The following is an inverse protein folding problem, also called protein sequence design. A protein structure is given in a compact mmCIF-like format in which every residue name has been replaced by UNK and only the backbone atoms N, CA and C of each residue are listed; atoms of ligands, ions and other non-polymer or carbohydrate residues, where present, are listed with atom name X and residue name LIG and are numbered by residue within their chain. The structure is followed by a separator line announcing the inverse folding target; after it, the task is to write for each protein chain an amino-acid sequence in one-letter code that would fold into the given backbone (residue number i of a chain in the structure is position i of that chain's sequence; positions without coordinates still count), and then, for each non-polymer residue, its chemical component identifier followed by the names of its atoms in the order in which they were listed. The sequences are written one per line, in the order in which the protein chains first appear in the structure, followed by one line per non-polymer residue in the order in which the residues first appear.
data_IF_302447006257
#
_entry.id   IF_302447006257
#
_cell.length_a   1.000
_cell.length_b   1.000
_cell.length_c   1.000
_cell.angle_alpha   90.00
_cell.angle_beta   90.00
_cell.angle_gamma   90.00
#
_symmetry.space_group_name_H-M   'P 1'
#
loop_
_entity.id
_entity.type
_entity.pdbx_description
1 polymer ?
#
# COMPACT_ATOMS: atom_id res chain seq x y z
N UNK A 1 -23.07 17.27 -93.66
CA UNK A 1 -23.28 15.76 -93.09
C UNK A 1 -22.62 16.13 -91.73
N UNK A 2 -23.48 15.68 -90.37
CA UNK A 2 -23.21 15.06 -89.22
C UNK A 2 -21.78 16.16 -89.01
N UNK A 3 -21.88 17.03 -87.70
CA UNK A 3 -22.63 17.38 -86.37
C UNK A 3 -22.12 16.77 -85.34
N UNK A 4 -21.26 17.03 -84.10
CA UNK A 4 -21.50 16.34 -82.78
C UNK A 4 -19.90 16.46 -82.78
N UNK A 5 -19.59 16.23 -81.04
CA UNK A 5 -20.87 16.47 -80.47
C UNK A 5 -19.45 17.26 -78.99
N UNK A 6 -19.12 18.68 -78.76
CA UNK A 6 -18.45 19.35 -77.36
C UNK A 6 -19.10 18.33 -75.98
N UNK A 7 -17.98 17.62 -75.25
CA UNK A 7 -18.87 17.64 -74.26
C UNK A 7 -17.81 17.63 -72.68
N UNK A 8 -18.37 19.01 -72.33
CA UNK A 8 -18.24 19.36 -71.06
C UNK A 8 -18.90 18.92 -70.14
N UNK A 9 -18.26 17.98 -69.21
CA UNK A 9 -19.10 16.87 -68.12
C UNK A 9 -17.82 16.77 -66.89
N UNK A 10 -18.07 17.66 -66.14
CA UNK A 10 -17.63 17.28 -64.50
C UNK A 10 -16.12 16.46 -64.67
N UNK A 11 -15.49 17.70 -64.45
CA UNK A 11 -14.37 17.68 -63.23
C UNK A 11 -14.81 18.77 -61.84
N UNK A 12 -15.05 17.88 -61.33
CA UNK A 12 -15.47 18.39 -59.70
C UNK A 12 -15.89 16.89 -58.65
N UNK A 13 -15.74 16.74 -57.85
CA UNK A 13 -16.00 15.48 -57.08
C UNK A 13 -15.04 14.06 -57.01
N UNK A 14 -14.01 14.29 -56.77
CA UNK A 14 -13.35 13.18 -56.44
C UNK A 14 -11.95 13.19 -55.34
N UNK A 15 -12.28 14.49 -54.57
CA UNK A 15 -11.26 14.51 -53.59
C UNK A 15 -11.36 14.10 -51.96
N UNK A 16 -12.04 13.38 -51.69
CA UNK A 16 -13.05 12.98 -50.73
C UNK A 16 -13.37 11.22 -50.36
N UNK A 17 -11.69 10.61 -51.10
CA UNK A 17 -12.24 8.83 -50.27
C UNK A 17 -10.57 9.04 -49.85
N UNK A 18 -10.10 9.08 -49.04
CA UNK A 18 -9.24 8.19 -47.82
C UNK A 18 -8.75 8.88 -47.08
N UNK A 19 -9.81 9.37 -45.99
CA UNK A 19 -9.42 9.74 -44.89
C UNK A 19 -9.75 8.37 -44.08
N UNK A 20 -8.48 7.62 -43.65
CA UNK A 20 -8.23 6.35 -42.75
C UNK A 20 -9.51 6.32 -42.04
N UNK A 21 -10.35 5.10 -42.13
CA UNK A 21 -11.35 4.83 -41.11
C UNK A 21 -10.80 4.11 -39.83
N UNK A 22 -9.70 5.15 -39.17
CA UNK A 22 -8.92 3.71 -38.29
C UNK A 22 -8.50 4.98 -37.12
N UNK A 23 -9.20 4.52 -35.83
CA UNK A 23 -9.40 5.04 -34.91
C UNK A 23 -7.70 5.40 -34.19
N UNK A 24 -7.33 6.84 -34.22
CA UNK A 24 -5.99 7.54 -33.78
C UNK A 24 -5.33 6.49 -32.31
N UNK A 25 -4.57 5.88 -32.26
CA UNK A 25 -3.88 5.78 -30.95
C UNK A 25 -3.07 7.12 -30.71
N UNK A 26 -3.59 7.52 -29.29
CA UNK A 26 -2.83 9.01 -29.11
C UNK A 26 -2.26 8.17 -27.79
N UNK A 27 -0.40 8.36 -27.56
CA UNK A 27 0.57 8.09 -26.17
C UNK A 27 0.18 9.49 -25.25
N UNK A 28 -0.63 9.24 -24.65
CA UNK A 28 -0.92 9.84 -23.40
C UNK A 28 0.24 9.89 -22.25
N UNK A 29 1.35 9.11 -21.61
CA UNK A 29 2.59 8.62 -20.95
C UNK A 29 2.57 10.03 -20.56
N UNK A 30 3.13 11.13 -21.49
CA UNK A 30 3.32 12.56 -20.51
C UNK A 30 2.02 13.10 -19.68
N UNK A 31 0.78 12.59 -20.13
CA UNK A 31 -0.28 13.49 -19.48
C UNK A 31 -0.82 12.65 -18.51
N UNK A 32 0.09 11.71 -17.41
CA UNK A 32 -0.42 11.04 -16.49
C UNK A 32 0.92 11.73 -15.43
N UNK A 33 -0.18 12.41 -14.51
CA UNK A 33 0.83 13.14 -13.11
C UNK A 33 0.80 12.13 -12.38
N UNK A 34 1.57 11.51 -11.54
CA UNK A 34 1.97 10.23 -10.06
C UNK A 34 2.42 11.66 -9.30
N UNK A 35 1.96 11.63 -8.53
CA UNK A 35 2.26 12.61 -7.36
C UNK A 35 2.60 11.81 -6.14
N UNK A 36 3.38 12.26 -5.16
CA UNK A 36 2.93 11.98 -3.54
C UNK A 36 1.61 12.60 -3.30
N UNK A 37 0.57 11.38 -2.55
CA UNK A 37 -0.09 11.63 -1.77
C UNK A 37 0.02 11.95 0.10
N UNK A 38 -1.44 11.97 0.49
CA UNK A 38 -0.58 11.87 1.74
C UNK A 38 -0.37 10.16 2.00
N UNK A 39 0.38 10.01 3.21
CA UNK A 39 0.17 8.89 3.74
C UNK A 39 -0.70 8.47 4.84
N UNK A 40 -1.64 7.39 4.31
CA UNK A 40 -2.69 7.44 4.54
C UNK A 40 -2.78 6.00 5.69
N UNK A 41 -1.61 5.09 5.83
CA UNK A 41 -1.83 4.26 6.86
C UNK A 41 -1.66 2.82 5.91
N UNK A 42 -2.07 2.66 5.23
CA UNK A 42 -2.23 1.16 3.89
C UNK A 42 -1.19 1.08 2.86
N UNK A 43 -0.31 2.00 2.97
CA UNK A 43 0.63 1.40 1.39
C UNK A 43 0.28 2.23 0.33
N UNK A 44 -0.05 3.53 0.26
CA UNK A 44 -0.56 3.99 -0.84
C UNK A 44 -0.65 5.36 -0.62
N UNK A 45 0.64 6.21 -1.17
CA UNK A 45 0.78 7.39 -1.73
C UNK A 45 1.33 7.76 -3.02
N UNK A 46 0.44 7.05 -3.55
CA UNK A 46 0.83 7.54 -5.20
C UNK A 46 -0.59 7.89 -5.79
N UNK A 47 -0.89 9.25 -5.46
CA UNK A 47 -2.17 9.98 -6.26
C UNK A 47 -1.36 9.69 -7.71
N UNK A 48 -2.22 9.47 -8.14
CA UNK A 48 -1.87 9.06 -10.22
C UNK A 48 -3.10 9.96 -10.82
N UNK A 49 -2.74 10.94 -11.55
CA UNK A 49 -4.26 11.87 -12.18
C UNK A 49 -3.76 12.15 -13.47
N UNK A 50 -4.82 12.36 -14.17
CA UNK A 50 -4.68 12.60 -15.70
C UNK A 50 -4.53 14.14 -15.51
N UNK A 51 -3.44 14.58 -16.08
CA UNK A 51 -3.64 16.05 -16.18
C UNK A 51 -4.06 16.61 -17.30
N UNK A 52 -5.21 17.23 -17.10
CA UNK A 52 -6.25 17.57 -17.80
C UNK A 52 -5.96 18.47 -18.78
N UNK A 53 -4.72 19.77 -18.10
CA UNK A 53 -4.16 20.43 -19.08
C UNK A 53 -3.52 20.03 -19.99
N UNK A 54 -2.49 19.10 -19.98
CA UNK A 54 -1.56 18.55 -20.76
C UNK A 54 -2.11 17.55 -21.82
N UNK A 55 -3.99 16.70 -21.26
CA UNK A 55 -4.17 16.54 -22.22
C UNK A 55 -5.44 16.90 -23.15
N UNK A 56 -5.50 18.77 -23.04
CA UNK A 56 -6.06 19.23 -23.79
C UNK A 56 -5.26 20.02 -24.59
N UNK A 57 -4.26 20.22 -24.44
CA UNK A 57 -2.82 20.83 -25.62
C UNK A 57 -3.27 19.55 -26.72
N UNK A 58 -3.35 18.49 -26.63
CA UNK A 58 -3.23 17.51 -27.62
C UNK A 58 -4.38 18.05 -28.70
N UNK A 59 -4.67 18.72 -30.00
CA UNK A 59 -5.44 19.07 -30.14
C UNK A 59 -6.53 18.57 -30.69
N UNK A 60 -6.44 16.97 -30.58
CA UNK A 60 -7.62 16.15 -30.84
C UNK A 60 -8.50 15.84 -29.62
N UNK A 61 -8.05 16.48 -28.41
CA UNK A 61 -9.15 16.19 -27.10
C UNK A 61 -9.12 18.02 -26.81
N UNK A 62 -9.09 18.93 -27.73
CA UNK A 62 -9.02 20.03 -27.35
C UNK A 62 -11.24 20.45 -26.95
N UNK A 63 -11.58 20.28 -26.03
CA UNK A 63 -12.90 19.75 -25.57
C UNK A 63 -13.31 18.66 -24.77
N UNK A 64 -12.15 18.09 -24.09
CA UNK A 64 -11.89 16.85 -22.79
C UNK A 64 -12.36 17.90 -21.42
N UNK A 65 -13.29 17.68 -20.87
CA UNK A 65 -13.82 18.18 -19.11
C UNK A 65 -13.19 17.32 -18.56
N UNK A 66 -13.19 17.81 -16.93
CA UNK A 66 -13.01 17.63 -15.88
C UNK A 66 -13.92 16.52 -15.75
N UNK A 67 -15.49 16.62 -16.12
CA UNK A 67 -16.34 15.59 -15.84
C UNK A 67 -16.48 14.65 -16.70
N UNK A 68 -15.30 14.61 -17.99
CA UNK A 68 -15.50 13.49 -18.45
C UNK A 68 -14.61 12.48 -18.10
N UNK A 69 -13.45 13.40 -17.14
CA UNK A 69 -12.15 12.44 -16.68
C UNK A 69 -13.03 11.80 -15.51
N UNK A 70 -14.62 12.34 -14.59
CA UNK A 70 -14.19 11.60 -13.25
C UNK A 70 -14.91 10.12 -13.53
N UNK A 71 -14.37 9.47 -13.57
CA UNK A 71 -14.64 8.10 -13.04
C UNK A 71 -14.70 7.24 -14.21
N UNK A 72 -13.87 7.61 -15.14
CA UNK A 72 -13.74 7.32 -16.54
C UNK A 72 -12.34 6.67 -16.69
N UNK A 73 -11.70 6.94 -15.57
CA UNK A 73 -10.34 6.00 -15.85
C UNK A 73 -9.70 5.64 -14.45
N UNK A 74 -8.53 4.82 -13.83
CA UNK A 74 -8.26 4.47 -12.81
C UNK A 74 -6.89 3.40 -13.84
N UNK A 75 -6.07 4.54 -12.73
CA UNK A 75 -4.22 4.54 -12.66
C UNK A 75 -3.93 2.93 -11.67
N UNK A 76 -3.54 2.24 -12.06
CA UNK A 76 -3.03 1.12 -10.87
C UNK A 76 -2.10 0.62 -10.81
N UNK A 77 -1.10 0.09 -9.76
CA UNK A 77 0.34 -0.14 -10.26
C UNK A 77 0.35 -1.65 -10.52
N UNK A 78 1.04 -1.61 -11.66
CA UNK A 78 1.27 -3.58 -12.36
C UNK A 78 2.66 -4.08 -11.33
N UNK A 79 1.81 -5.39 -11.24
CA UNK A 79 2.48 -6.18 -10.19
C UNK A 79 1.34 -5.92 -8.78
N UNK A 80 2.38 -7.30 -7.50
CA UNK A 80 1.77 -7.26 -6.21
C UNK A 80 2.81 -6.49 -4.98
N UNK A 81 3.43 -5.73 -5.51
CA UNK A 81 4.28 -5.23 -4.61
C UNK A 81 3.90 -3.86 -3.97
N UNK A 82 3.96 -4.64 -2.52
CA UNK A 82 2.99 -3.41 -1.38
C UNK A 82 4.19 -3.08 -0.42
N UNK A 83 4.91 -3.29 -0.31
CA UNK A 83 6.34 -2.66 0.03
C UNK A 83 7.46 -1.60 -0.06
N UNK A 84 6.44 -0.48 -1.68
CA UNK A 84 7.26 -0.11 -1.84
C UNK A 84 8.14 0.93 -0.98
N UNK A 85 9.13 1.45 -1.31
CA UNK A 85 10.50 2.33 -0.78
C UNK A 85 10.78 3.32 -1.52
N UNK A 86 11.35 4.28 -1.07
CA UNK A 86 12.25 5.28 -1.63
C UNK A 86 13.41 4.37 -2.32
N UNK A 87 13.28 5.27 -3.83
CA UNK A 87 14.71 4.53 -4.74
C UNK A 87 13.72 2.86 -5.71
N UNK A 88 12.43 2.74 -5.61
CA UNK A 88 12.08 1.86 -5.77
C UNK A 88 11.30 1.92 -7.44
N UNK A 89 11.38 1.25 -8.56
CA UNK A 89 10.94 1.37 -9.69
C UNK A 89 9.54 0.92 -10.14
N UNK A 90 8.06 1.40 -10.09
CA UNK A 90 7.58 0.68 -10.44
C UNK A 90 6.83 1.43 -11.59
N UNK A 91 5.99 0.33 -12.15
CA UNK A 91 5.05 0.66 -13.30
C UNK A 91 3.55 0.78 -13.08
N UNK A 92 3.22 1.59 -14.14
CA UNK A 92 1.95 1.82 -13.79
C UNK A 92 1.09 1.38 -14.74
N UNK A 93 -0.48 1.10 -14.59
CA UNK A 93 -1.38 0.74 -15.96
C UNK A 93 -2.67 2.21 -15.51
N UNK A 94 -3.05 1.98 -17.19
CA UNK A 94 -4.34 3.05 -17.10
C UNK A 94 -5.42 2.06 -17.21
N UNK A 95 -6.45 1.73 -16.88
CA UNK A 95 -7.95 1.67 -17.50
C UNK A 95 -8.34 2.69 -17.56
N UNK A 96 -9.42 2.72 -18.77
CA UNK A 96 -10.09 4.10 -19.49
C UNK A 96 -11.50 3.39 -19.83
N UNK A 97 -12.21 4.46 -20.06
CA UNK A 97 -13.08 4.20 -20.85
C UNK A 97 -13.14 4.48 -22.27
N UNK A 98 -12.87 3.31 -23.19
CA UNK A 98 -12.27 3.74 -24.55
C UNK A 98 -13.83 3.92 -24.94
N UNK A 99 -14.96 3.46 -24.96
CA UNK A 99 -15.64 3.89 -26.11
C UNK A 99 -16.30 5.62 -26.01
N UNK A 100 -16.18 5.96 -24.85
CA UNK A 100 -15.94 7.32 -25.04
C UNK A 100 -15.11 7.76 -25.61
N UNK A 101 -13.94 8.02 -25.73
CA UNK A 101 -13.05 8.82 -26.01
C UNK A 101 -13.00 8.22 -27.54
N UNK A 102 -13.33 7.27 -27.91
CA UNK A 102 -13.20 7.17 -29.38
C UNK A 102 -14.78 7.48 -30.36
N UNK A 103 -15.71 7.53 -29.54
CA UNK A 103 -17.32 7.98 -29.82
C UNK A 103 -16.92 9.89 -30.06
N UNK A 104 -16.68 10.35 -28.87
CA UNK A 104 -15.90 12.07 -28.54
C UNK A 104 -15.06 12.52 -29.31
N UNK A 105 -14.21 11.57 -29.62
CA UNK A 105 -12.73 12.67 -30.07
C UNK A 105 -12.35 11.22 -31.23
N UNK A 106 -12.63 10.61 -31.29
CA UNK A 106 -12.03 9.52 -32.20
C UNK A 106 -10.70 8.97 -32.38
N UNK A 107 -10.21 8.60 -31.20
CA UNK A 107 -8.97 8.54 -30.80
C UNK A 107 -9.21 7.04 -29.44
N UNK A 108 -7.88 6.11 -29.37
CA UNK A 108 -7.91 5.48 -28.64
C UNK A 108 -6.32 5.90 -27.57
N UNK A 109 -6.29 5.88 -26.03
CA UNK A 109 -5.28 6.36 -25.38
C UNK A 109 -4.25 4.82 -25.56
N UNK A 110 -2.95 4.93 -26.08
CA UNK A 110 -2.36 4.52 -26.00
C UNK A 110 -1.05 4.55 -24.76
N UNK A 111 -0.93 3.19 -23.52
CA UNK A 111 -0.41 3.79 -22.59
C UNK A 111 0.86 2.76 -22.20
N UNK A 112 1.94 2.95 -22.28
CA UNK A 112 3.02 1.97 -22.22
C UNK A 112 3.45 1.92 -20.60
N UNK A 113 3.38 0.71 -20.17
CA UNK A 113 3.44 1.35 -18.36
C UNK A 113 5.09 2.50 -18.31
N UNK A 114 4.34 3.51 -17.60
CA UNK A 114 5.74 4.15 -17.01
C UNK A 114 6.33 3.37 -16.02
N UNK A 115 8.00 3.80 -15.91
CA UNK A 115 8.49 3.85 -14.83
C UNK A 115 8.31 4.73 -13.89
N UNK A 116 7.96 4.86 -12.78
CA UNK A 116 8.34 5.94 -11.65
C UNK A 116 9.13 5.33 -10.38
N UNK A 117 9.95 6.12 -10.09
CA UNK A 117 11.07 5.98 -9.04
C UNK A 117 10.15 6.59 -7.87
N UNK A 118 10.11 5.92 -6.91
CA UNK A 118 9.46 6.30 -5.21
C UNK A 118 10.13 6.92 -4.44
N UNK A 119 9.78 8.53 -4.65
CA UNK A 119 10.50 9.08 -3.53
C UNK A 119 9.63 9.43 -2.01
N UNK A 120 10.02 10.37 -1.54
CA UNK A 120 9.47 10.86 -0.11
C UNK A 120 8.57 10.02 1.05
N UNK A 121 8.68 9.16 0.77
CA UNK A 121 8.35 8.23 2.35
C UNK A 121 8.79 8.63 3.62
N UNK A 122 7.89 8.63 4.58
CA UNK A 122 8.50 9.12 5.84
C UNK A 122 9.84 8.32 6.08
N UNK A 123 11.05 8.95 6.77
CA UNK A 123 12.46 8.43 7.28
C UNK A 123 12.17 7.66 8.12
N UNK A 124 11.18 8.19 9.47
CA UNK A 124 11.28 8.00 10.67
C UNK A 124 9.17 7.06 10.85
N UNK A 125 9.35 5.44 11.71
CA UNK A 125 8.72 5.14 11.98
C UNK A 125 7.49 6.06 13.22
N UNK A 126 6.63 6.50 12.74
CA UNK A 126 5.71 7.03 14.26
C UNK A 126 4.50 6.48 14.21
N UNK A 127 3.88 5.60 13.32
CA UNK A 127 2.24 5.26 13.58
C UNK A 127 2.78 3.42 12.93
N UNK A 128 2.24 2.65 13.38
CA UNK A 128 2.32 1.13 12.81
C UNK A 128 1.65 0.91 11.65
N UNK A 129 0.96 1.71 11.31
CA UNK A 129 0.01 1.54 10.01
C UNK A 129 1.44 2.27 8.78
N UNK A 130 2.58 2.75 9.19
CA UNK A 130 3.24 2.88 8.27
C UNK A 130 4.47 1.67 7.64
N UNK A 131 3.79 0.34 8.43
CA UNK A 131 4.51 -0.49 8.00
C UNK A 131 3.93 -1.74 6.74
N UNK A 132 4.33 -1.92 5.99
CA UNK A 132 3.82 -2.81 4.98
C UNK A 132 3.12 -4.31 5.35
N UNK A 133 2.15 -4.82 5.12
CA UNK A 133 1.89 -6.18 5.37
C UNK A 133 3.13 -7.47 5.19
N UNK A 134 3.90 -7.26 4.28
CA UNK A 134 4.92 -8.08 4.08
C UNK A 134 5.73 -8.31 5.00
N UNK A 135 6.25 -6.36 5.78
CA UNK A 135 7.10 -6.56 6.76
C UNK A 135 6.70 -7.12 8.12
N UNK A 136 5.12 -6.35 8.54
CA UNK A 136 5.00 -6.95 9.72
C UNK A 136 4.27 -8.63 9.53
N UNK A 137 4.36 -9.55 8.29
CA UNK A 137 4.84 -10.71 8.38
C UNK A 137 6.36 -11.64 9.01
N UNK A 138 7.21 -10.58 8.31
CA UNK A 138 8.10 -11.31 8.76
C UNK A 138 8.83 -10.68 10.11
N UNK A 139 8.15 -9.91 10.44
CA UNK A 139 7.67 -9.83 11.99
C UNK A 139 6.92 -10.70 12.98
N UNK A 140 6.06 -10.88 12.70
CA UNK A 140 5.59 -11.74 12.86
C UNK A 140 6.46 -13.41 12.92
N UNK A 141 7.07 -13.94 11.82
CA UNK A 141 7.46 -14.76 11.63
C UNK A 141 9.21 -15.02 12.68
N UNK A 142 9.88 -13.64 12.76
CA UNK A 142 10.68 -13.73 13.83
C UNK A 142 10.38 -13.41 14.91
N UNK A 143 9.14 -12.91 15.46
CA UNK A 143 9.13 -13.33 16.63
C UNK A 143 8.14 -14.67 17.08
N UNK A 144 7.45 -15.29 16.33
CA UNK A 144 7.24 -16.84 16.61
C UNK A 144 8.71 -17.91 16.28
N UNK A 145 9.38 -17.73 15.84
CA UNK A 145 10.80 -18.15 16.03
C UNK A 145 11.54 -18.31 17.46
N UNK A 146 11.16 -16.96 18.04
CA UNK A 146 12.26 -17.06 19.43
C UNK A 146 11.13 -17.22 20.67
N UNK A 147 9.28 -17.13 20.20
CA UNK A 147 8.64 -17.72 21.31
C UNK A 147 8.71 -19.00 21.62
N UNK A 148 8.69 -19.59 20.24
CA UNK A 148 9.77 -20.94 19.53
C UNK A 148 10.55 -21.67 20.48
N UNK A 149 11.95 -20.86 20.48
CA UNK A 149 12.87 -20.95 21.17
C UNK A 149 12.93 -21.20 22.61
N UNK A 150 12.21 -20.13 23.22
CA UNK A 150 11.77 -19.91 25.17
C UNK A 150 10.99 -21.01 24.93
N UNK A 151 9.87 -21.40 24.58
CA UNK A 151 8.99 -22.71 24.75
C UNK A 151 9.83 -23.57 24.79
N UNK A 152 10.78 -24.01 23.92
CA UNK A 152 11.73 -25.49 24.12
C UNK A 152 12.84 -24.91 24.87
N UNK A 153 13.71 -23.88 25.05
CA UNK A 153 14.49 -24.35 26.28
C UNK A 153 13.53 -24.28 27.77
N UNK A 154 12.43 -23.58 28.06
CA UNK A 154 11.90 -23.99 29.19
C UNK A 154 10.93 -25.01 29.52
N UNK A 155 10.72 -25.71 28.47
CA UNK A 155 9.28 -27.31 28.28
C UNK A 155 8.23 -26.75 28.35
N UNK A 156 8.12 -25.51 28.03
CA UNK A 156 6.64 -25.07 27.59
C UNK A 156 5.66 -25.40 26.86
N UNK A 157 4.66 -25.89 27.12
CA UNK A 157 3.60 -26.18 25.77
C UNK A 157 2.38 -25.71 25.17
N UNK A 158 1.73 -25.75 24.39
CA UNK A 158 0.18 -24.94 24.43
C UNK A 158 0.70 -23.45 24.10
N UNK A 159 2.19 -23.29 23.05
CA UNK A 159 2.42 -21.94 22.79
C UNK A 159 1.51 -21.38 21.58
N UNK A 160 0.85 -20.18 22.08
CA UNK A 160 -0.04 -19.34 21.27
C UNK A 160 0.05 -17.70 21.69
N UNK A 161 0.20 -17.09 20.62
CA UNK A 161 0.15 -15.48 19.96
C UNK A 161 -1.19 -15.31 20.65
N UNK A 162 -1.20 -14.56 22.16
CA UNK A 162 -2.88 -14.12 22.06
C UNK A 162 -3.13 -12.73 21.60
N UNK A 163 -2.19 -11.32 21.83
CA UNK A 163 -2.52 -10.36 21.62
C UNK A 163 -1.31 -9.61 21.11
N UNK A 164 -1.42 -8.48 20.09
CA UNK A 164 0.07 -7.76 19.82
C UNK A 164 -0.44 -6.21 20.35
N UNK A 165 0.19 -5.17 20.78
CA UNK A 165 -0.12 -3.98 21.55
C UNK A 165 1.05 -3.03 21.08
N UNK A 166 0.58 -1.89 20.69
CA UNK A 166 1.36 -0.96 20.26
C UNK A 166 1.34 0.30 21.51
N UNK A 167 2.13 0.88 22.49
CA UNK A 167 2.58 1.72 23.23
C UNK A 167 2.48 3.24 22.86
N UNK A 168 2.29 4.70 22.81
CA UNK A 168 2.24 5.03 22.92
C UNK A 168 2.77 5.75 23.88
N UNK A 169 4.43 5.66 23.65
CA UNK A 169 5.22 6.34 24.44
C UNK A 169 5.48 7.78 23.60
N UNK A 170 5.01 8.82 24.34
CA UNK A 170 5.65 10.51 23.83
C UNK A 170 7.05 10.87 24.35
N UNK A 171 8.01 9.55 23.71
CA UNK A 171 9.61 10.08 23.44
C UNK A 171 9.58 10.36 22.01
N UNK A 172 10.93 11.52 22.26
CA UNK A 172 11.01 11.81 20.80
C UNK A 172 11.73 11.15 19.90
N UNK A 173 11.25 10.10 20.22
CA UNK A 173 12.25 8.37 19.63
C UNK A 173 12.40 8.21 18.70
N UNK A 174 12.50 8.35 17.66
CA UNK A 174 11.89 7.59 16.28
C UNK A 174 11.79 5.92 16.30
N UNK A 175 10.46 5.43 16.39
CA UNK A 175 10.10 4.35 16.25
C UNK A 175 9.04 4.03 17.27
N UNK A 176 7.96 2.70 17.27
CA UNK A 176 7.18 2.07 18.44
C UNK A 176 7.42 0.89 18.46
N UNK A 177 6.97 1.31 19.95
CA UNK A 177 7.15 0.14 21.18
C UNK A 177 6.22 -0.88 21.02
N UNK A 178 5.98 -2.09 20.68
CA UNK A 178 5.33 -3.11 20.11
C UNK A 178 5.69 -4.28 21.46
N UNK A 179 4.61 -4.96 21.38
CA UNK A 179 4.12 -6.06 22.66
C UNK A 179 3.63 -7.70 21.81
N UNK A 180 4.12 -8.48 21.51
CA UNK A 180 4.05 -9.87 21.48
C UNK A 180 3.64 -10.40 22.33
N UNK A 181 2.21 -10.52 22.86
CA UNK A 181 1.85 -11.59 24.35
C UNK A 181 1.63 -13.07 23.69
N UNK A 182 2.49 -14.08 24.19
CA UNK A 182 2.33 -15.06 24.55
C UNK A 182 1.21 -15.99 25.67
N UNK A 183 0.74 -16.97 25.38
CA UNK A 183 0.33 -17.61 26.55
C UNK A 183 0.97 -19.11 26.13
N UNK A 184 1.64 -19.86 27.36
CA UNK A 184 2.04 -21.04 27.43
C UNK A 184 1.64 -22.07 28.25
N UNK A 185 1.63 -23.10 28.56
CA UNK A 185 1.49 -23.87 30.11
C UNK A 185 2.70 -24.39 30.22
N UNK A 186 3.68 -24.41 31.40
CA UNK A 186 4.65 -25.05 32.44
C UNK A 186 4.50 -26.41 32.38
N UNK A 187 5.36 -27.19 32.84
CA UNK A 187 5.38 -28.36 33.16
C UNK A 187 4.98 -28.86 34.28
N UNK A 188 4.26 -27.80 35.09
CA UNK A 188 3.29 -28.22 35.91
C UNK A 188 1.94 -28.01 35.59
N UNK A 189 1.70 -28.26 34.47
CA UNK A 189 0.17 -27.86 33.47
C UNK A 189 -0.01 -26.06 33.89
N UNK A 190 0.26 -25.44 34.54
CA UNK A 190 0.13 -24.42 35.02
C UNK A 190 -0.07 -23.06 33.53
N UNK A 191 -1.12 -22.28 33.53
CA UNK A 191 -1.23 -21.34 32.55
C UNK A 191 -0.22 -19.98 32.88
N UNK A 192 0.86 -19.66 32.09
CA UNK A 192 1.99 -18.50 31.97
C UNK A 192 1.10 -17.55 30.98
N UNK A 193 1.77 -16.37 30.93
CA UNK A 193 1.80 -15.66 29.95
C UNK A 193 3.81 -14.92 29.80
N UNK A 194 3.90 -14.72 28.65
CA UNK A 194 5.26 -13.73 28.63
C UNK A 194 5.38 -12.85 27.21
N UNK A 195 6.18 -12.24 26.76
CA UNK A 195 5.56 -11.25 25.95
C UNK A 195 7.43 -11.04 25.39
N UNK A 196 7.04 -10.98 23.93
CA UNK A 196 8.40 -10.13 23.39
C UNK A 196 8.07 -8.50 22.94
N UNK A 197 9.05 -8.15 23.42
CA UNK A 197 9.28 -6.47 23.13
C UNK A 197 10.09 -6.29 21.97
N UNK A 198 9.56 -5.33 21.05
CA UNK A 198 10.89 -4.25 20.13
C UNK A 198 10.14 -3.38 20.22
N UNK A 199 11.57 -2.29 19.73
CA UNK A 199 10.82 -0.95 19.15
C UNK A 199 11.23 -1.24 17.91
N UNK A 200 10.12 -0.98 16.92
CA UNK A 200 10.40 -0.98 15.50
C UNK A 200 10.69 0.26 15.44
N UNK A 201 11.53 0.53 14.12
CA UNK A 201 11.86 1.48 14.01
C UNK A 201 12.52 1.35 12.18
N UNK A 202 12.44 2.52 11.63
CA UNK A 202 12.98 2.16 10.19
C UNK A 202 14.49 2.09 9.77
N UNK A 203 15.40 0.91 9.41
CA UNK A 203 16.90 1.34 9.30
C UNK A 203 16.63 2.95 8.27
N UNK A 204 18.05 2.77 8.81
CA UNK A 204 18.56 4.69 8.25
C UNK A 204 18.12 4.81 6.45
N UNK A 205 18.34 3.56 6.07
CA UNK A 205 18.63 4.00 4.13
C UNK A 205 18.13 3.14 3.36
N UNK A 206 16.86 2.68 4.22
CA UNK A 206 15.91 2.05 2.97
C UNK A 206 14.42 1.44 3.54
N UNK A 207 13.99 2.53 4.47
CA UNK A 207 12.71 1.78 5.05
C UNK A 207 12.71 0.86 5.30
N UNK A 208 12.94 -0.22 5.34
CA UNK A 208 12.74 -1.71 6.22
C UNK A 208 12.98 -1.49 7.71
N UNK A 209 11.63 -2.09 8.05
CA UNK A 209 12.37 -2.52 9.74
C UNK A 209 12.99 -3.09 10.07
N UNK A 210 13.74 -2.75 11.38
CA UNK A 210 14.83 -3.22 11.61
C UNK A 210 13.98 -4.00 12.79
N UNK A 211 14.36 -5.30 13.01
CA UNK A 211 14.24 -6.20 13.75
C UNK A 211 15.05 -6.78 15.14
N UNK A 212 16.23 -6.48 14.74
CA UNK A 212 17.40 -6.89 15.82
C UNK A 212 17.58 -6.53 17.16
N UNK A 213 16.58 -6.12 17.54
CA UNK A 213 15.96 -5.64 18.80
C UNK A 213 15.09 -6.29 19.61
N UNK A 214 14.31 -7.57 18.83
CA UNK A 214 13.33 -7.98 19.83
C UNK A 214 14.02 -9.07 20.99
N UNK A 215 13.24 -8.40 22.51
CA UNK A 215 13.60 -8.87 23.66
C UNK A 215 12.89 -10.13 23.83
N UNK A 216 12.98 -10.59 24.67
CA UNK A 216 12.28 -11.30 25.49
C UNK A 216 11.72 -10.96 26.79
N UNK A 217 10.80 -10.91 27.35
CA UNK A 217 10.30 -10.62 28.79
C UNK A 217 8.97 -11.23 29.52
N UNK A 218 8.80 -10.67 31.14
CA UNK A 218 7.98 -11.07 31.31
C UNK A 218 6.62 -9.81 31.11
N UNK A 219 5.49 -10.28 31.24
CA UNK A 219 4.33 -8.95 30.82
C UNK A 219 4.22 -7.89 31.70
N UNK A 220 4.68 -8.29 33.07
CA UNK A 220 4.95 -7.74 34.08
C UNK A 220 6.46 -7.23 34.79
N UNK A 221 6.85 -6.59 35.48
CA UNK A 221 7.96 -6.70 35.91
C UNK A 221 7.90 -7.06 37.45
N UNK A 222 6.69 -7.64 37.62
CA UNK A 222 6.41 -8.39 39.35
C UNK A 222 5.40 -9.63 38.77
N UNK A 223 6.23 -10.77 38.13
CA UNK A 223 5.18 -11.83 37.55
C UNK A 223 4.81 -12.45 38.59
N UNK A 224 5.24 -11.81 39.98
CA UNK A 224 4.44 -13.22 41.05
C UNK A 224 3.28 -12.51 41.90
N UNK A 225 2.98 -11.35 41.03
CA UNK A 225 2.04 -10.57 41.45
C UNK A 225 0.37 -10.63 40.64
N UNK A 226 0.95 -11.26 39.43
CA UNK A 226 -0.52 -11.59 38.28
C UNK A 226 -0.79 -12.93 38.80
N UNK A 227 -2.47 -12.98 38.81
CA UNK A 227 -3.38 -13.86 39.00
C UNK A 227 -3.69 -14.72 37.68
N UNK A 228 -2.68 -15.65 36.82
CA UNK A 228 -3.05 -15.92 36.08
C UNK A 228 -4.46 -17.01 35.57
N UNK A 229 -5.27 -17.10 36.80
CA UNK A 229 -6.51 -17.16 36.43
C UNK A 229 -7.26 -16.73 35.72
N UNK A 230 -7.51 -15.22 36.03
CA UNK A 230 -8.14 -14.07 35.22
C UNK A 230 -7.88 -14.33 33.55
N UNK A 231 -8.61 -13.68 32.69
CA UNK A 231 -8.65 -13.16 31.44
C UNK A 231 -7.02 -12.29 31.50
N UNK A 232 -6.82 -12.34 30.18
CA UNK A 232 -5.68 -11.66 29.02
C UNK A 232 -5.81 -10.13 29.51
N UNK A 233 -7.25 -9.84 28.98
CA UNK A 233 -7.62 -8.13 29.70
C UNK A 233 -7.65 -7.79 31.35
N UNK A 234 -8.05 -8.59 32.27
CA UNK A 234 -7.80 -8.41 33.79
C UNK A 234 -6.40 -8.37 34.05
N UNK A 235 -5.35 -8.94 33.06
CA UNK A 235 -4.15 -9.01 33.83
C UNK A 235 -3.81 -7.70 33.04
N UNK A 236 -3.71 -7.63 31.88
CA UNK A 236 -3.82 -6.08 31.08
C UNK A 236 -3.69 -4.73 31.83
N UNK A 237 -5.51 -5.01 32.64
CA UNK A 237 -5.53 -3.83 32.96
C UNK A 237 -4.95 -3.49 34.54
N UNK A 238 -4.13 -4.64 35.19
CA UNK A 238 -3.84 -4.73 36.03
C UNK A 238 -2.00 -3.97 35.93
N UNK A 239 -1.75 -4.82 34.84
CA UNK A 239 -0.30 -4.42 34.76
C UNK A 239 -0.03 -2.95 33.76
N UNK A 240 -0.86 -2.61 33.27
CA UNK A 240 -1.00 -1.28 32.63
C UNK A 240 -2.01 -0.48 32.78
N UNK A 241 -2.44 -0.03 33.90
CA UNK A 241 -3.47 0.84 34.39
C UNK A 241 -3.80 1.92 33.45
N UNK A 242 -2.83 2.53 33.07
CA UNK A 242 -3.44 3.89 32.25
C UNK A 242 -3.61 3.63 31.10
N UNK A 243 -4.17 2.48 30.78
CA UNK A 243 -3.94 1.58 29.09
C UNK A 243 -3.66 2.13 28.51
N UNK A 244 -2.47 2.74 28.42
CA UNK A 244 -1.67 3.77 27.28
C UNK A 244 -1.06 2.86 26.01
N UNK A 245 -1.81 1.91 25.35
CA UNK A 245 -1.67 0.51 24.43
C UNK A 245 -2.78 0.96 23.78
N UNK A 246 -2.78 0.74 22.40
CA UNK A 246 -3.46 0.17 20.81
C UNK A 246 -2.90 -0.94 21.20
N UNK A 247 -4.55 -1.90 21.14
CA UNK A 247 -4.31 -3.15 20.47
C UNK A 247 -4.63 -3.13 19.03
N UNK A 248 -3.05 -4.38 18.66
CA UNK A 248 -3.21 -3.92 17.08
C UNK A 248 -3.62 -5.24 16.06
N UNK A 249 -3.68 -6.19 17.24
CA UNK A 249 -4.40 -7.63 16.53
C UNK A 249 -4.21 -8.33 18.24
N UNK A 250 -5.43 -9.67 17.84
CA UNK A 250 -6.15 -10.08 19.40
C UNK A 250 -6.44 -11.53 19.03
N UNK A 251 -6.11 -12.47 19.25
CA UNK A 251 -6.93 -14.03 19.13
C UNK A 251 -8.23 -14.08 19.06
N UNK A 252 -8.77 -13.33 19.93
CA UNK A 252 -10.15 -13.35 20.33
C UNK A 252 -11.24 -12.54 19.32
N UNK A 253 -10.40 -11.57 18.69
CA UNK A 253 -11.23 -10.52 17.42
C UNK A 253 -11.06 -11.08 15.44
#
# INVERSE_FOLDING_TARGET
MKKKLVFLGLICLSLFAFVGCGTEKLDISNCIDVRYGEFNGSAKIYESSLDLGKLQDIPKLKGLTPDMLKGDYKITLVGDKTDLKNGDKIKLHLEYNKELYKRDFNVEFKFEPTEVTIEGLPDKLTDINQISKEQLEKLYDEVNKKAESNAKDNNYSDLKLEKVLAFNKKDDSDGINVRFIFSCKTNANKKKYFAIFDRLGFKSNNNNLDYSSLMLGPISKNEFSIDYSKSLDEILKQVYPDNNYKVLWSAEN
#
